data_IF_111301818284
#
_entry.id   IF_111301818284
#
_cell.length_a   1.000
_cell.length_b   1.000
_cell.length_c   1.000
_cell.angle_alpha   90.00
_cell.angle_beta   90.00
_cell.angle_gamma   90.00
#
_symmetry.space_group_name_H-M   'P 1'
#
loop_
_entity.id
_entity.type
_entity.pdbx_description
1 polymer ?
#
# COMPACT_ATOMS: atom_id res chain seq x y z
N UNK A 1 48.88 0.94 37.60
CA UNK A 1 48.19 0.26 36.58
C UNK A 1 46.37 0.37 36.86
N UNK A 2 46.03 0.42 37.70
CA UNK A 2 44.66 0.36 38.05
C UNK A 2 43.83 1.16 37.45
N UNK A 3 44.70 2.28 37.49
CA UNK A 3 44.03 3.49 36.62
C UNK A 3 43.62 3.62 35.22
N UNK A 4 44.91 3.43 34.75
CA UNK A 4 44.75 2.62 33.46
C UNK A 4 43.78 2.06 33.09
N UNK A 5 43.81 0.89 33.29
CA UNK A 5 42.62 0.16 33.39
C UNK A 5 40.99 0.14 33.39
N UNK A 6 40.87 1.11 34.22
CA UNK A 6 39.64 1.79 34.65
C UNK A 6 39.05 2.96 33.23
N UNK A 7 40.19 3.47 33.17
CA UNK A 7 39.97 4.51 31.77
C UNK A 7 40.02 4.14 30.56
N UNK A 8 40.53 2.81 30.16
CA UNK A 8 40.17 2.43 29.25
C UNK A 8 38.99 1.34 29.04
N UNK A 9 38.50 1.01 30.25
CA UNK A 9 37.00 0.45 30.06
C UNK A 9 35.76 1.45 29.99
N UNK A 10 35.88 2.33 30.42
CA UNK A 10 35.52 3.59 30.38
C UNK A 10 35.05 4.04 28.88
N UNK A 11 36.48 4.19 28.62
CA UNK A 11 35.98 4.57 26.84
C UNK A 11 35.57 3.60 26.03
N UNK A 12 36.10 1.93 26.42
CA UNK A 12 35.40 0.72 25.42
C UNK A 12 33.49 1.07 25.62
N UNK A 13 33.25 1.39 26.80
CA UNK A 13 31.98 1.33 27.22
C UNK A 13 30.85 2.04 26.94
N UNK A 14 32.18 3.55 26.67
CA UNK A 14 31.19 5.18 25.91
C UNK A 14 31.17 4.76 24.10
N UNK A 15 32.28 3.90 23.57
CA UNK A 15 31.68 3.79 22.23
C UNK A 15 30.98 2.94 21.61
N UNK A 16 30.95 1.69 23.11
CA UNK A 16 29.45 0.63 22.64
C UNK A 16 28.39 1.62 22.90
N UNK A 17 28.05 2.54 23.76
CA UNK A 17 26.77 3.25 23.70
C UNK A 17 26.84 4.20 22.64
N UNK A 18 27.70 4.83 21.93
CA UNK A 18 27.83 5.38 20.40
C UNK A 18 27.10 4.37 19.03
N UNK A 19 27.73 3.26 19.66
CA UNK A 19 27.60 2.29 18.03
C UNK A 19 26.09 1.90 18.54
N UNK A 20 25.58 1.78 19.49
CA UNK A 20 23.90 1.43 19.69
C UNK A 20 22.51 2.58 19.50
N UNK A 21 23.69 3.56 19.47
CA UNK A 21 22.75 5.03 19.41
C UNK A 21 22.91 5.09 18.06
N UNK A 22 24.05 5.01 17.60
CA UNK A 22 24.31 5.24 15.57
C UNK A 22 23.53 3.66 15.05
N UNK A 23 22.94 2.77 15.48
CA UNK A 23 22.58 1.57 15.02
C UNK A 23 20.78 2.03 15.36
N UNK A 24 20.53 2.37 16.33
CA UNK A 24 19.11 2.89 16.10
C UNK A 24 18.64 3.84 15.71
N UNK A 25 19.45 4.81 15.35
CA UNK A 25 19.10 6.35 14.74
C UNK A 25 18.88 5.54 12.98
N UNK A 26 19.95 4.92 12.83
CA UNK A 26 20.10 4.04 11.31
C UNK A 26 18.33 2.90 10.96
N UNK A 27 18.60 2.95 12.09
CA UNK A 27 17.11 1.76 12.43
C UNK A 27 15.55 2.91 12.24
N UNK A 28 15.69 3.92 12.67
CA UNK A 28 14.67 4.86 13.00
C UNK A 28 14.53 5.46 11.56
N UNK A 29 15.65 5.53 11.25
CA UNK A 29 15.26 6.17 9.47
C UNK A 29 14.78 5.69 8.51
N UNK A 30 15.66 3.99 8.31
CA UNK A 30 15.11 3.33 7.34
C UNK A 30 13.77 2.99 7.89
N UNK A 31 13.37 2.99 8.86
CA UNK A 31 12.09 2.85 9.27
C UNK A 31 10.65 3.91 8.58
N UNK A 32 11.48 5.03 9.13
CA UNK A 32 10.73 6.40 8.61
C UNK A 32 10.56 6.41 6.84
N UNK A 33 11.59 5.79 6.01
CA UNK A 33 11.95 5.74 4.68
C UNK A 33 10.59 5.17 4.38
N UNK A 34 10.58 3.71 4.40
CA UNK A 34 10.07 2.92 4.45
C UNK A 34 8.50 3.38 4.52
N UNK A 35 7.92 3.82 5.57
CA UNK A 35 6.66 4.60 5.83
C UNK A 35 6.52 5.22 4.88
N UNK A 36 7.11 6.20 4.49
CA UNK A 36 6.79 7.10 3.23
C UNK A 36 7.03 6.65 2.11
N UNK A 37 7.52 5.67 2.03
CA UNK A 37 7.79 4.64 0.34
C UNK A 37 6.10 4.50 0.19
N UNK A 38 5.80 3.45 1.20
CA UNK A 38 4.08 2.73 1.37
C UNK A 38 3.05 4.09 1.47
N UNK A 39 3.10 4.90 2.17
CA UNK A 39 2.60 6.00 2.12
C UNK A 39 2.37 6.66 0.56
N UNK A 40 3.39 6.71 -0.13
CA UNK A 40 3.43 7.60 -1.59
C UNK A 40 2.56 6.81 -2.04
N UNK A 41 3.10 5.22 -2.20
CA UNK A 41 2.35 4.14 -3.18
C UNK A 41 0.62 4.39 -2.69
N UNK A 42 0.12 4.16 -1.73
CA UNK A 42 -1.23 4.56 -1.27
C UNK A 42 -1.93 5.26 -2.31
N UNK A 43 -1.34 6.52 -1.92
CA UNK A 43 -1.74 7.70 -2.56
C UNK A 43 -1.44 7.62 -4.30
N UNK A 44 -0.38 7.50 -4.88
CA UNK A 44 -0.29 6.66 -6.20
C UNK A 44 -1.63 5.91 -6.43
N UNK A 45 -1.90 4.72 -5.99
CA UNK A 45 -2.64 3.58 -6.10
C UNK A 45 -4.10 4.34 -6.38
N UNK A 46 -4.13 5.27 -5.37
CA UNK A 46 -5.55 5.93 -5.08
C UNK A 46 -5.99 6.58 -6.40
N UNK A 47 -5.02 7.60 -6.61
CA UNK A 47 -4.78 8.28 -8.32
C UNK A 47 -5.22 7.71 -9.31
N UNK A 48 -4.61 6.84 -9.55
CA UNK A 48 -4.10 6.05 -10.69
C UNK A 48 -5.72 4.49 -11.22
N UNK A 49 -6.89 4.80 -10.06
CA UNK A 49 -7.73 3.75 -10.06
C UNK A 49 -8.44 3.87 -11.57
N UNK A 50 -8.50 5.22 -12.01
CA UNK A 50 -9.15 5.11 -13.70
C UNK A 50 -7.86 5.02 -14.43
N UNK A 51 -6.82 4.74 -14.01
CA UNK A 51 -5.66 4.94 -15.27
C UNK A 51 -4.91 3.49 -15.29
N UNK A 52 -3.99 3.39 -16.78
CA UNK A 52 -3.83 2.05 -17.07
C UNK A 52 -2.48 2.05 -16.76
N UNK A 53 -1.91 2.12 -15.02
CA UNK A 53 -0.89 2.02 -13.95
C UNK A 53 -1.05 1.11 -13.67
N UNK A 54 -0.11 -0.12 -13.78
CA UNK A 54 -0.23 -1.00 -12.70
C UNK A 54 1.02 -0.90 -11.69
N UNK A 55 0.51 -2.02 -10.26
CA UNK A 55 1.53 -2.13 -9.42
C UNK A 55 2.91 -2.12 -9.64
N UNK A 56 3.41 -3.00 -10.30
CA UNK A 56 5.00 -2.73 -11.13
C UNK A 56 4.84 -1.47 -11.39
N UNK A 57 4.38 -0.97 -12.54
CA UNK A 57 4.61 0.82 -12.25
C UNK A 57 5.10 1.10 -11.43
N UNK A 58 4.25 1.38 -10.51
CA UNK A 58 4.36 2.44 -9.18
C UNK A 58 5.47 1.52 -8.27
N UNK A 59 5.87 0.20 -7.97
CA UNK A 59 6.91 0.22 -7.63
C UNK A 59 8.07 0.69 -8.20
N UNK A 60 8.31 0.72 -9.20
CA UNK A 60 9.33 1.33 -10.32
C UNK A 60 9.30 2.83 -9.89
N UNK A 61 8.48 3.79 -10.05
CA UNK A 61 8.34 5.08 -9.05
C UNK A 61 8.73 5.05 -8.11
N UNK A 62 8.64 4.62 -7.63
CA UNK A 62 9.00 4.01 -5.63
C UNK A 62 10.66 4.00 -5.36
N UNK A 63 11.39 3.57 -6.83
CA UNK A 63 13.13 3.21 -7.15
C UNK A 63 12.78 1.89 -6.03
N UNK A 64 12.02 0.89 -5.76
CA UNK A 64 12.21 -0.74 -5.24
C UNK A 64 11.68 -1.51 -6.81
N UNK A 65 12.16 -2.80 -6.01
CA UNK A 65 11.73 -3.68 -6.99
C UNK A 65 10.36 -4.38 -6.61
N UNK A 66 9.47 -5.09 -7.44
CA UNK A 66 7.95 -5.79 -7.39
C UNK A 66 8.24 -6.45 -5.95
N UNK A 67 9.36 -7.26 -6.00
CA UNK A 67 8.88 -8.59 -4.91
C UNK A 67 9.18 -7.59 -3.53
N UNK A 68 10.18 -6.66 -3.51
CA UNK A 68 9.94 -6.13 -2.22
C UNK A 68 9.04 -5.05 -2.04
N UNK A 69 8.64 -3.99 -2.96
CA UNK A 69 7.62 -3.95 -2.70
C UNK A 69 6.39 -4.28 -2.32
N UNK A 70 6.03 -5.70 -2.62
CA UNK A 70 4.65 -6.16 -1.91
C UNK A 70 5.24 -6.65 -0.57
N UNK A 71 6.01 -7.42 -0.68
CA UNK A 71 6.63 -7.73 0.65
C UNK A 71 6.71 -6.30 1.80
N UNK A 72 7.07 -5.19 1.61
CA UNK A 72 6.87 -4.01 2.61
C UNK A 72 5.64 -3.91 2.67
N UNK A 73 4.63 -3.81 1.75
CA UNK A 73 3.51 -2.89 1.52
C UNK A 73 2.09 -4.16 2.31
N UNK A 74 2.61 -5.42 2.29
CA UNK A 74 1.27 -5.99 3.47
C UNK A 74 1.93 -6.00 4.41
N UNK A 75 3.85 -5.77 4.96
CA UNK A 75 4.11 -5.54 6.40
C UNK A 75 3.69 -4.54 6.76
N UNK A 76 3.42 -3.37 5.95
CA UNK A 76 2.88 -2.15 6.75
C UNK A 76 1.14 -1.92 6.58
N UNK A 77 0.71 -2.09 5.51
CA UNK A 77 -0.55 -2.40 5.17
C UNK A 77 -1.60 -3.41 6.13
N UNK A 78 -0.98 -4.43 6.21
CA UNK A 78 -1.79 -6.21 6.39
C UNK A 78 -2.04 -6.69 4.90
N UNK A 79 -2.47 -5.91 3.62
CA UNK A 79 -2.51 -6.66 2.45
C UNK A 79 -1.90 -6.37 1.53
N UNK A 80 -1.73 -7.41 0.76
CA UNK A 80 -0.96 -7.36 -0.74
C UNK A 80 -1.75 -5.54 -1.67
N UNK A 81 -0.55 -4.97 -2.17
CA UNK A 81 -1.02 -4.27 -2.85
C UNK A 81 -2.33 -4.58 -3.99
N UNK A 82 -2.19 -5.10 -4.51
CA UNK A 82 -3.03 -6.02 -5.91
C UNK A 82 -4.59 -5.95 -5.04
N UNK A 83 -4.72 -6.70 -3.34
CA UNK A 83 -5.62 -6.80 -2.71
C UNK A 83 -6.44 -5.35 -2.44
N UNK A 84 -5.45 -3.93 -2.20
CA UNK A 84 -5.66 -3.06 -1.88
C UNK A 84 -6.35 -2.54 -2.68
N UNK A 85 -5.59 -2.46 -4.26
CA UNK A 85 -5.71 -1.45 -4.97
C UNK A 85 -7.66 -2.08 -5.37
N UNK A 86 -7.60 -3.45 -5.65
CA UNK A 86 -8.91 -3.99 -5.74
C UNK A 86 -10.28 -3.33 -4.82
N UNK A 87 -9.47 -3.41 -3.58
CA UNK A 87 -10.82 -2.94 -2.46
C UNK A 87 -11.19 -1.34 -2.92
N UNK A 88 -9.91 -0.98 -3.32
CA UNK A 88 -10.12 0.66 -4.07
C UNK A 88 -10.91 0.67 -5.05
N UNK A 89 -10.54 0.08 -5.62
CA UNK A 89 -11.59 0.11 -7.46
C UNK A 89 -13.43 -0.56 -6.80
N UNK A 90 -13.62 -1.35 -6.40
CA UNK A 90 -14.68 -1.75 -5.61
C UNK A 90 -15.92 -0.30 -4.75
N UNK A 91 -14.68 -0.05 -3.82
CA UNK A 91 -15.35 1.21 -2.90
C UNK A 91 -15.90 2.52 -4.66
N UNK A 92 -14.64 2.79 -5.27
CA UNK A 92 -15.46 3.83 -6.35
C UNK A 92 -15.97 3.28 -7.46
N UNK A 93 -16.31 1.92 -7.44
CA UNK A 93 -17.74 1.39 -8.10
C UNK A 93 -19.18 1.62 -7.10
N UNK A 94 -18.73 1.49 -5.87
CA UNK A 94 -20.12 1.78 -5.13
C UNK A 94 -20.60 3.10 -5.84
N UNK A 95 -19.78 4.18 -5.73
CA UNK A 95 -19.75 5.87 -5.50
C UNK A 95 -20.44 6.03 -6.87
N UNK A 96 -19.62 5.22 -8.00
CA UNK A 96 -19.99 5.37 -9.33
C UNK A 96 -21.77 5.20 -9.01
N UNK A 97 -22.10 3.71 -8.71
CA UNK A 97 -22.76 3.10 -9.33
C UNK A 97 -24.16 3.84 -8.50
N UNK A 98 -24.08 4.66 -6.90
CA UNK A 98 -24.69 5.21 -6.62
C UNK A 98 -25.00 6.98 -7.20
N UNK A 99 -24.13 7.71 -8.00
CA UNK A 99 -24.44 8.93 -7.99
C UNK A 99 -24.21 8.93 -9.79
N UNK A 100 -23.70 8.11 -10.59
CA UNK A 100 -24.30 8.24 -12.15
C UNK A 100 -25.36 7.04 -12.59
N UNK A 101 -24.87 7.67 -13.94
CA UNK A 101 -26.06 7.09 -14.45
C UNK A 101 -25.39 5.98 -15.55
N UNK A 102 -24.03 5.37 -15.19
CA UNK A 102 -23.02 5.07 -16.29
C UNK A 102 -23.61 3.62 -16.14
N UNK A 103 -23.14 3.07 -16.95
CA UNK A 103 -23.74 0.95 -17.51
C UNK A 103 -22.53 0.01 -16.45
N UNK A 104 -23.14 -0.76 -15.97
CA UNK A 104 -22.24 -1.76 -15.00
C UNK A 104 -20.74 -2.02 -16.22
N UNK A 105 -20.92 -2.17 -17.72
CA UNK A 105 -20.38 -2.29 -18.42
C UNK A 105 -19.02 -1.18 -18.55
N UNK A 106 -19.50 0.14 -18.18
CA UNK A 106 -18.52 1.06 -18.34
C UNK A 106 -17.86 1.42 -17.12
N UNK A 107 -18.41 1.04 -15.85
CA UNK A 107 -18.09 1.11 -14.69
C UNK A 107 -16.91 0.34 -14.20
N UNK A 108 -16.80 -1.31 -15.33
CA UNK A 108 -15.83 -2.04 -15.12
C UNK A 108 -14.38 -2.09 -15.62
N UNK A 109 -14.97 -1.41 -17.27
CA UNK A 109 -13.85 -0.68 -17.66
C UNK A 109 -12.59 0.65 -17.26
N UNK A 110 -13.87 1.30 -16.96
CA UNK A 110 -13.36 2.77 -16.21
C UNK A 110 -12.36 2.34 -15.19
N UNK A 111 -12.64 1.37 -14.43
CA UNK A 111 -11.59 1.13 -13.30
C UNK A 111 -10.77 -0.35 -13.31
N UNK A 112 -10.62 -0.58 -14.65
CA UNK A 112 -9.76 -1.13 -14.96
C UNK A 112 -10.18 -2.51 -14.45
N UNK A 113 -11.27 -2.96 -14.51
CA UNK A 113 -11.70 -4.62 -14.17
C UNK A 113 -10.97 -5.50 -15.58
N UNK A 114 -10.85 -6.63 -15.25
CA UNK A 114 -10.51 -7.69 -16.45
C UNK A 114 -11.93 -7.33 -17.82
N UNK A 115 -12.84 -8.03 -16.76
CA UNK A 115 -14.11 -8.18 -17.28
C UNK A 115 -15.46 -7.76 -16.72
N UNK A 116 -16.32 -7.12 -17.54
CA UNK A 116 -17.77 -6.51 -16.61
C UNK A 116 -17.78 -7.79 -15.89
N UNK A 117 -17.79 -9.24 -16.45
CA UNK A 117 -18.33 -10.56 -15.53
C UNK A 117 -17.12 -10.63 -14.47
N UNK A 118 -16.35 -10.08 -14.79
CA UNK A 118 -15.24 -10.39 -13.29
C UNK A 118 -15.69 -9.66 -11.87
N UNK A 119 -16.01 -8.16 -12.71
CA UNK A 119 -16.28 -7.22 -12.02
C UNK A 119 -17.39 -6.93 -11.16
N UNK A 120 -18.52 -7.79 -11.95
CA UNK A 120 -19.85 -7.93 -11.10
C UNK A 120 -19.81 -9.60 -10.26
N UNK A 121 -18.68 -10.46 -10.64
CA UNK A 121 -18.74 -11.72 -9.82
C UNK A 121 -17.91 -11.15 -8.63
N UNK A 122 -16.88 -10.20 -8.71
CA UNK A 122 -16.25 -9.76 -7.37
C UNK A 122 -16.80 -8.85 -6.29
N UNK A 123 -17.69 -8.05 -7.07
CA UNK A 123 -18.55 -7.07 -6.08
C UNK A 123 -19.54 -7.63 -5.33
N UNK A 124 -20.49 -8.53 -6.12
CA UNK A 124 -21.00 -9.65 -5.22
C UNK A 124 -20.51 -10.09 -4.36
N UNK A 125 -19.37 -10.89 -4.26
CA UNK A 125 -18.61 -11.85 -3.48
C UNK A 125 -18.12 -10.34 -2.33
N UNK A 126 -17.91 -9.45 -2.59
CA UNK A 126 -17.39 -8.65 -1.31
C UNK A 126 -18.72 -7.82 -0.79
N UNK A 127 -19.41 -7.56 -1.56
CA UNK A 127 -21.13 -6.44 -1.15
C UNK A 127 -22.53 -7.30 -0.73
N UNK A 128 -22.12 -8.62 -1.32
CA UNK A 128 -23.52 -9.53 -1.49
C UNK A 128 -24.43 -9.00 -2.30
N UNK A 129 -24.20 -8.04 -3.17
CA UNK A 129 -25.54 -7.43 -3.86
C UNK A 129 -24.38 -7.59 -5.27
N UNK A 130 -25.62 -7.78 -6.46
CA UNK A 130 -25.06 -7.65 -7.59
C UNK A 130 -24.96 -5.65 -8.36
N UNK A 131 -23.99 -5.79 -8.79
CA UNK A 131 -23.57 -4.08 -9.07
C UNK A 131 -25.52 -3.58 -9.34
N UNK A 132 -26.27 -3.93 -10.37
CA UNK A 132 -27.43 -3.52 -10.63
C UNK A 132 -28.53 -3.87 -9.54
N UNK A 133 -28.15 -4.74 -8.27
CA UNK A 133 -28.96 -4.47 -7.46
C UNK A 133 -28.43 -3.45 -6.32
N UNK A 134 -27.36 -3.03 -6.27
CA UNK A 134 -26.55 -2.28 -5.69
C UNK A 134 -27.21 -1.02 -5.75
N UNK A 135 -27.42 -0.73 -6.95
CA UNK A 135 -27.28 0.80 -7.84
C UNK A 135 -29.12 0.97 -7.36
N UNK A 136 -29.60 -0.04 -7.58
CA UNK A 136 -31.15 0.07 -7.06
C UNK A 136 -31.28 0.10 -5.77
N UNK A 137 -30.80 -0.09 -4.66
CA UNK A 137 -30.88 -0.12 -3.78
C UNK A 137 -30.26 0.76 -2.91
N UNK A 138 -29.41 1.56 -3.52
CA UNK A 138 -28.79 2.92 -3.11
C UNK A 138 -29.11 4.40 -3.66
N UNK A 139 -30.20 4.15 -4.75
CA UNK A 139 -31.07 5.25 -4.95
C UNK A 139 -32.65 5.26 -4.92
#
# INVERSE_FOLDING_TARGET
AAYCQQTLAGIVNHLIGLMYSLERNMQLNTNSLQVDIINKARMRIRETLEKKVTIQDISQEMGISYSNFRKLFKEYTGVAPATYQDALRLQRAKELLSITDESIKEIAYKLNFESPDYFSSKFKLKTGYKPSDFRALSR
#
